data_IF_846846398300
#
_entry.id   IF_846846398300
#
_cell.length_a   1.000
_cell.length_b   1.000
_cell.length_c   1.000
_cell.angle_alpha   90.00
_cell.angle_beta   90.00
_cell.angle_gamma   90.00
#
_symmetry.space_group_name_H-M   'P 1'
#
loop_
_entity.id
_entity.type
_entity.pdbx_description
1 polymer ?
#
# COMPACT_ATOMS: atom_id res chain seq x y z
N UNK A 1 10.02 -6.51 -10.67
CA UNK A 1 10.29 -4.78 -10.68
C UNK A 1 9.17 -3.93 -10.42
N UNK A 2 9.17 -2.58 -9.57
CA UNK A 2 8.34 -2.33 -8.81
C UNK A 2 7.61 -1.08 -10.46
N UNK A 3 6.14 -1.04 -10.45
CA UNK A 3 5.35 0.03 -11.24
C UNK A 3 5.55 1.73 -10.94
N UNK A 4 6.13 2.07 -12.27
CA UNK A 4 6.51 3.59 -11.87
C UNK A 4 5.41 4.83 -12.36
N UNK A 5 5.60 5.77 -12.08
CA UNK A 5 4.66 6.86 -13.21
C UNK A 5 5.51 8.00 -13.34
N UNK A 6 6.06 8.19 -14.30
CA UNK A 6 7.09 9.42 -14.55
C UNK A 6 6.64 10.65 -14.07
N UNK A 7 7.14 11.11 -13.44
CA UNK A 7 6.35 12.63 -13.03
C UNK A 7 6.87 13.58 -14.39
N UNK A 8 5.94 14.31 -14.71
CA UNK A 8 5.65 15.21 -16.07
C UNK A 8 4.61 15.70 -15.11
N UNK A 9 3.94 17.10 -16.20
CA UNK A 9 2.84 17.36 -16.21
C UNK A 9 1.51 16.72 -16.64
N UNK A 10 1.53 16.25 -17.65
CA UNK A 10 0.72 14.86 -18.43
C UNK A 10 0.31 13.74 -16.90
N UNK A 11 1.14 12.98 -16.66
CA UNK A 11 1.15 12.26 -15.60
C UNK A 11 0.64 12.78 -14.12
N UNK A 12 1.08 13.99 -13.51
CA UNK A 12 0.79 14.50 -13.08
C UNK A 12 -1.05 15.56 -12.96
N UNK A 13 -1.50 15.64 -14.32
CA UNK A 13 -2.97 15.76 -14.63
C UNK A 13 -3.84 14.53 -14.72
N UNK A 14 -3.58 13.58 -15.15
CA UNK A 14 -3.78 12.19 -14.77
C UNK A 14 -4.65 11.56 -13.45
N UNK A 15 -3.16 12.24 -12.90
CA UNK A 15 -2.99 11.38 -11.03
C UNK A 15 -4.56 12.59 -10.58
N UNK A 16 -4.38 13.89 -10.80
CA UNK A 16 -5.42 14.52 -10.43
C UNK A 16 -6.83 14.65 -10.49
N UNK A 17 -6.88 13.89 -12.20
CA UNK A 17 -7.99 13.61 -12.87
C UNK A 17 -8.74 12.15 -11.86
N UNK A 18 -7.73 11.48 -11.86
CA UNK A 18 -8.18 10.27 -10.79
C UNK A 18 -8.98 10.87 -9.26
N UNK A 19 -8.36 11.59 -8.38
CA UNK A 19 -8.88 12.68 -7.65
C UNK A 19 -10.27 13.25 -7.86
N UNK A 20 -10.25 13.53 -8.91
CA UNK A 20 -11.34 14.51 -9.21
C UNK A 20 -12.74 14.10 -9.85
N UNK A 21 -12.60 12.98 -10.52
CA UNK A 21 -13.39 12.02 -10.80
C UNK A 21 -13.56 10.72 -9.75
N UNK A 22 -12.81 10.71 -8.47
CA UNK A 22 -13.66 10.29 -7.13
C UNK A 22 -13.31 8.58 -7.49
N UNK A 23 -12.54 8.64 -7.87
CA UNK A 23 -12.00 6.87 -8.01
C UNK A 23 -10.96 7.11 -6.61
N UNK A 24 -9.66 7.78 -6.41
CA UNK A 24 -9.33 8.12 -5.18
C UNK A 24 -9.40 9.25 -4.48
N UNK A 25 -9.00 9.35 -3.28
CA UNK A 25 -8.83 10.78 -2.09
C UNK A 25 -7.29 10.68 -1.87
N UNK A 26 -6.83 12.02 -1.76
CA UNK A 26 -5.29 11.91 -1.78
C UNK A 26 -4.68 13.74 -1.94
N UNK A 27 -3.15 13.51 -1.46
CA UNK A 27 -2.60 14.84 -2.23
C UNK A 27 -1.42 13.90 -2.93
N UNK A 28 -0.80 15.15 -4.43
CA UNK A 28 0.07 14.98 -4.90
C UNK A 28 1.10 15.69 -4.51
N UNK A 29 2.10 15.88 -4.14
CA UNK A 29 3.41 16.92 -4.16
C UNK A 29 4.43 16.48 -5.33
N UNK A 30 5.29 17.60 -5.03
CA UNK A 30 6.24 17.04 -6.25
C UNK A 30 7.17 16.05 -5.95
N UNK A 31 7.30 15.61 -4.50
CA UNK A 31 8.41 14.39 -4.62
C UNK A 31 7.64 13.23 -4.06
N UNK A 32 6.03 13.04 -3.78
CA UNK A 32 5.34 12.39 -3.16
C UNK A 32 3.88 12.49 -3.73
N UNK A 33 3.57 11.16 -3.73
CA UNK A 33 2.02 10.84 -4.11
C UNK A 33 1.41 10.03 -2.98
N UNK A 34 0.52 10.57 -2.36
CA UNK A 34 -0.61 9.89 -1.92
C UNK A 34 -2.07 9.62 -1.63
N UNK A 35 -2.30 8.30 -2.18
CA UNK A 35 -3.84 8.11 -2.54
C UNK A 35 -4.15 7.01 -1.71
N UNK A 36 -5.81 7.20 -1.36
CA UNK A 36 -6.24 6.19 -1.08
C UNK A 36 -7.61 6.59 -1.84
N UNK A 37 -8.22 4.84 -1.70
CA UNK A 37 -9.10 4.71 -3.04
C UNK A 37 -10.40 4.71 -2.14
N UNK A 38 -11.31 5.40 -2.50
CA UNK A 38 -12.37 6.35 -2.18
C UNK A 38 -13.29 4.90 -2.01
N UNK A 39 -13.65 4.25 -3.16
CA UNK A 39 -14.66 3.15 -2.92
C UNK A 39 -14.28 1.12 -3.44
N UNK A 40 -14.55 0.83 -2.81
CA UNK A 40 -14.36 -0.46 -2.97
C UNK A 40 -14.21 -1.88 -2.17
N UNK A 41 -14.55 -3.12 -2.53
CA UNK A 41 -14.73 -4.29 -1.79
C UNK A 41 -13.30 -4.48 -0.33
N UNK A 42 -12.46 -3.82 -1.23
CA UNK A 42 -11.36 -3.88 0.32
C UNK A 42 -10.69 -2.33 0.90
N UNK A 43 -11.58 -1.62 0.74
CA UNK A 43 -11.31 -0.24 1.34
C UNK A 43 -12.27 0.81 1.58
N UNK A 44 -13.65 0.45 1.68
CA UNK A 44 -14.71 0.94 2.34
C UNK A 44 -14.75 2.18 3.38
N UNK A 45 -13.08 2.49 3.64
CA UNK A 45 -12.57 3.05 5.02
C UNK A 45 -11.01 2.47 5.52
N UNK A 46 -10.30 1.92 4.44
CA UNK A 46 -9.43 1.22 4.98
C UNK A 46 -8.37 1.74 5.94
N UNK A 47 -7.41 1.05 6.38
CA UNK A 47 -6.18 1.47 6.63
C UNK A 47 -5.04 1.06 5.89
N UNK A 48 -5.25 1.37 4.79
CA UNK A 48 -4.07 1.15 3.45
C UNK A 48 -3.86 2.48 2.78
N UNK A 49 -3.06 2.87 1.98
CA UNK A 49 -2.76 3.84 1.03
C UNK A 49 -1.50 3.65 0.21
N UNK A 50 -1.95 3.91 -1.01
CA UNK A 50 -0.57 3.78 -2.08
C UNK A 50 0.05 5.12 -1.78
N UNK A 51 1.22 5.04 -2.37
CA UNK A 51 2.11 5.62 -1.72
C UNK A 51 3.33 5.91 -3.15
N UNK A 52 3.18 7.15 -4.21
CA UNK A 52 4.74 7.37 -4.68
C UNK A 52 5.73 7.88 -4.15
N UNK A 53 6.70 7.34 -4.39
CA UNK A 53 8.08 8.01 -3.73
C UNK A 53 9.13 8.70 -4.83
N UNK A 54 9.33 9.79 -5.00
CA UNK A 54 10.10 9.99 -6.57
C UNK A 54 11.74 9.42 -5.97
N UNK A 55 11.93 9.00 -7.29
CA UNK A 55 13.04 8.25 -7.35
C UNK A 55 13.97 9.20 -8.18
N UNK A 56 15.23 8.71 -7.91
CA UNK A 56 16.53 9.52 -8.36
C UNK A 56 16.14 9.66 -10.31
N UNK A 57 15.31 8.83 -11.31
CA UNK A 57 14.97 8.79 -12.22
C UNK A 57 14.25 9.78 -12.86
N UNK A 58 13.39 10.17 -11.74
CA UNK A 58 12.34 11.41 -11.86
C UNK A 58 10.80 10.59 -12.43
N UNK A 59 10.93 9.68 -11.49
CA UNK A 59 9.83 8.09 -11.53
C UNK A 59 9.17 8.42 -10.26
N UNK A 60 7.89 8.54 -10.04
CA UNK A 60 7.41 7.68 -8.85
C UNK A 60 7.39 6.25 -8.60
N UNK A 61 7.66 6.02 -8.01
CA UNK A 61 7.91 4.79 -7.48
C UNK A 61 6.64 4.23 -6.61
N UNK A 62 5.63 3.13 -6.78
CA UNK A 62 4.46 2.81 -6.12
C UNK A 62 4.68 1.83 -5.44
N UNK A 63 4.01 1.61 -4.33
CA UNK A 63 4.33 1.26 -2.92
C UNK A 63 2.67 1.13 -2.54
N UNK A 64 2.65 0.13 -1.86
CA UNK A 64 1.55 -0.10 -0.84
C UNK A 64 1.78 -0.20 0.65
N UNK A 65 1.32 0.86 1.50
CA UNK A 65 1.50 0.79 2.68
C UNK A 65 0.21 1.58 3.83
N UNK A 66 0.58 1.50 5.36
CA UNK A 66 -0.59 0.93 6.07
C UNK A 66 -0.76 2.62 6.66
N UNK A 67 -1.98 2.99 6.85
CA UNK A 67 -1.83 4.81 7.20
C UNK A 67 -0.89 4.80 8.53
N UNK A 68 -0.57 5.81 9.07
CA UNK A 68 0.05 6.11 10.00
C UNK A 68 -0.88 5.83 11.41
N UNK A 69 -2.02 5.95 10.89
CA UNK A 69 -2.64 5.09 12.32
C UNK A 69 -2.51 3.76 12.60
N UNK A 70 -2.16 2.78 11.86
CA UNK A 70 -2.21 1.63 11.59
C UNK A 70 -0.66 1.15 11.89
N UNK A 71 0.37 2.22 11.54
CA UNK A 71 1.69 1.69 11.72
C UNK A 71 2.44 1.63 13.43
N UNK A 72 1.53 2.49 13.85
CA UNK A 72 1.89 2.49 15.30
C UNK A 72 1.86 0.88 15.65
N UNK A 73 -0.06 0.50 15.59
CA UNK A 73 -0.43 -0.88 16.17
C UNK A 73 0.30 -2.21 15.75
N UNK A 74 0.61 -2.16 14.53
CA UNK A 74 1.51 -3.32 13.42
C UNK A 74 2.94 -3.51 14.50
N UNK A 75 3.44 -2.36 15.08
CA UNK A 75 4.70 -2.29 15.57
C UNK A 75 4.78 -2.51 16.73
N UNK A 76 3.47 -2.35 17.90
CA UNK A 76 3.35 -3.00 19.15
C UNK A 76 3.12 -4.69 18.92
N UNK A 77 2.27 -4.80 18.02
CA UNK A 77 1.97 -6.01 18.06
C UNK A 77 3.06 -7.26 17.28
N UNK A 78 3.82 -6.53 16.69
CA UNK A 78 5.15 -7.38 16.35
C UNK A 78 5.96 -7.63 17.96
N UNK A 79 6.17 -6.48 18.35
CA UNK A 79 7.45 -6.51 19.74
C UNK A 79 6.60 -7.35 20.50
N UNK A 80 5.47 -7.21 21.43
CA UNK A 80 4.30 -8.40 21.48
C UNK A 80 4.86 -9.82 21.42
N UNK A 81 4.57 -10.27 20.00
CA UNK A 81 4.95 -11.54 19.22
C UNK A 81 5.99 -12.05 19.63
N UNK A 82 7.13 -10.86 19.47
CA UNK A 82 8.60 -11.07 19.85
C UNK A 82 8.45 -11.78 21.30
N UNK A 83 8.69 -10.45 21.98
CA UNK A 83 8.23 -11.33 23.36
C UNK A 83 7.63 -12.67 23.64
N UNK A 84 6.57 -12.75 23.29
CA UNK A 84 5.75 -14.06 23.49
C UNK A 84 6.43 -15.46 22.70
N UNK A 85 6.93 -15.06 21.65
CA UNK A 85 8.13 -16.29 21.09
C UNK A 85 9.29 -16.45 22.13
N UNK A 86 9.91 -15.60 22.32
CA UNK A 86 11.02 -15.69 23.34
C UNK A 86 10.44 -16.34 24.65
N UNK A 87 9.62 -16.19 25.31
CA UNK A 87 8.98 -16.72 26.80
C UNK A 87 8.70 -18.10 26.61
N UNK A 88 8.27 -18.30 25.49
CA UNK A 88 7.56 -19.83 25.10
C UNK A 88 8.84 -20.80 24.72
N UNK A 89 9.47 -19.97 24.13
CA UNK A 89 11.11 -20.63 24.22
C UNK A 89 11.87 -21.21 25.47
N UNK A 90 12.22 -19.85 25.96
CA UNK A 90 12.69 -20.51 27.69
C UNK A 90 11.83 -21.39 28.08
N UNK A 91 10.67 -21.32 28.11
CA UNK A 91 9.82 -22.32 28.75
C UNK A 91 9.51 -23.65 28.12
N UNK A 92 10.20 -24.15 27.07
CA UNK A 92 10.40 -25.66 26.43
C UNK A 92 9.20 -25.60 25.61
N UNK A 93 8.08 -24.95 25.96
CA UNK A 93 6.87 -24.52 24.80
C UNK A 93 6.39 -24.18 23.43
N UNK A 94 8.19 -23.88 22.49
CA UNK A 94 8.23 -23.34 21.06
C UNK A 94 6.98 -23.73 20.07
N UNK A 95 6.52 -24.69 20.04
CA UNK A 95 5.34 -24.72 19.59
C UNK A 95 4.50 -23.89 19.48
N UNK A 96 4.13 -23.47 21.17
CA UNK A 96 2.83 -22.26 20.89
C UNK A 96 3.32 -20.98 20.06
N UNK A 97 4.20 -20.71 19.92
CA UNK A 97 5.00 -19.58 18.98
C UNK A 97 4.24 -19.26 17.62
N UNK A 98 4.27 -20.77 17.50
CA UNK A 98 3.63 -21.45 16.06
C UNK A 98 2.66 -21.06 15.56
N UNK A 99 0.87 -21.45 15.92
CA UNK A 99 -0.22 -20.87 15.55
C UNK A 99 -0.57 -20.03 16.58
N UNK A 100 0.06 -19.15 17.53
CA UNK A 100 0.17 -18.04 17.99
C UNK A 100 0.60 -16.66 17.21
N UNK A 101 1.80 -16.68 17.11
CA UNK A 101 2.52 -15.71 16.23
C UNK A 101 2.55 -16.07 14.63
N UNK A 102 3.62 -17.34 14.83
CA UNK A 102 4.26 -17.89 12.79
C UNK A 102 3.11 -17.54 11.60
N UNK A 103 2.16 -18.37 12.37
CA UNK A 103 0.75 -18.58 11.34
C UNK A 103 0.10 -17.38 11.29
N UNK A 104 -0.65 -16.50 12.42
CA UNK A 104 -1.23 -15.34 11.96
C UNK A 104 -0.30 -14.27 11.29
N UNK A 105 1.11 -14.18 11.60
CA UNK A 105 1.60 -13.03 10.70
C UNK A 105 2.07 -13.82 9.42
N UNK A 106 2.16 -14.62 8.74
CA UNK A 106 2.23 -15.18 7.43
C UNK A 106 0.85 -14.87 6.61
N UNK A 107 -0.23 -15.15 7.35
CA UNK A 107 -1.46 -14.92 7.30
C UNK A 107 -1.50 -13.36 6.33
N UNK A 108 -1.53 -12.58 7.10
CA UNK A 108 -1.52 -11.54 7.20
C UNK A 108 -0.50 -10.69 6.42
N UNK A 109 0.69 -11.28 6.46
CA UNK A 109 1.63 -10.87 5.30
C UNK A 109 0.96 -11.00 3.92
N UNK A 110 1.03 -11.99 3.70
CA UNK A 110 0.50 -12.71 2.44
C UNK A 110 -1.05 -12.15 1.88
N UNK A 111 -1.61 -11.78 2.76
CA UNK A 111 -2.70 -11.07 2.70
C UNK A 111 -2.44 -9.38 1.84
N UNK A 112 -1.48 -8.98 2.84
CA UNK A 112 -0.75 -7.59 2.48
C UNK A 112 -0.34 -7.86 1.09
N UNK A 113 -0.03 -8.71 0.59
CA UNK A 113 0.92 -8.93 -0.64
C UNK A 113 -0.03 -8.99 -1.69
N UNK A 114 -1.40 -10.09 -1.21
CA UNK A 114 -2.08 -10.03 -2.53
C UNK A 114 -2.83 -8.32 -2.32
N UNK A 115 -3.17 -7.97 -1.83
CA UNK A 115 -4.41 -6.65 -1.61
C UNK A 115 -3.18 -5.26 -2.12
N UNK A 116 -1.58 -4.99 -2.14
CA UNK A 116 -0.68 -4.51 -2.85
C UNK A 116 -0.65 -4.73 -4.04
N UNK A 117 -0.32 -6.17 -4.95
CA UNK A 117 -0.64 -5.99 -6.10
C UNK A 117 -2.22 -5.89 -6.91
N UNK A 118 -3.24 -6.03 -6.28
CA UNK A 118 -4.39 -5.35 -6.65
C UNK A 118 -4.85 -3.95 -6.91
N UNK A 119 -4.60 -3.45 -5.80
CA UNK A 119 -4.43 -2.10 -5.61
C UNK A 119 -3.60 -1.03 -6.61
N UNK A 120 -2.51 -1.49 -6.36
CA UNK A 120 -1.52 -1.35 -7.75
C UNK A 120 -2.01 -1.65 -8.87
N UNK A 121 -2.17 -2.56 -9.50
CA UNK A 121 -2.42 -2.89 -11.05
C UNK A 121 -3.80 -2.10 -11.14
N UNK A 122 -4.46 -1.93 -9.97
CA UNK A 122 -6.01 -0.86 -10.46
C UNK A 122 -5.75 0.41 -10.94
N UNK A 123 -5.04 0.66 -9.80
CA UNK A 123 -4.15 2.02 -9.85
C UNK A 123 -3.94 2.38 -11.64
N UNK A 124 -2.79 1.34 -11.75
CA UNK A 124 -2.11 1.45 -13.05
C UNK A 124 -2.95 1.30 -14.27
N UNK A 125 -4.22 0.24 -14.35
CA UNK A 125 -5.44 0.24 -15.24
C UNK A 125 -6.28 1.74 -15.50
N UNK A 126 -6.18 2.12 -14.11
CA UNK A 126 -7.27 3.46 -14.51
C UNK A 126 -6.47 4.40 -14.94
N UNK A 127 -5.35 4.72 -14.69
CA UNK A 127 -4.26 5.77 -14.73
C UNK A 127 -4.11 5.70 -16.80
N UNK A 128 -3.83 4.50 -17.08
CA UNK A 128 -3.90 4.07 -18.18
C UNK A 128 -5.16 4.27 -19.15
N UNK A 129 -5.93 4.13 -18.69
CA UNK A 129 -7.35 4.25 -19.35
C UNK A 129 -7.66 5.48 -19.28
N UNK A 130 -7.50 6.90 -18.30
CA UNK A 130 -7.43 7.93 -18.46
C UNK A 130 -6.01 8.29 -19.40
N UNK A 131 -5.09 8.16 -19.14
CA UNK A 131 -3.96 8.88 -20.11
C UNK A 131 -3.96 8.81 -21.77
N UNK A 132 -4.71 7.22 -22.17
CA UNK A 132 -4.98 6.86 -23.56
C UNK A 132 -6.45 7.92 -24.16
N UNK A 133 -7.17 7.97 -23.35
CA UNK A 133 -8.43 8.81 -23.89
C UNK A 133 -8.03 10.46 -23.81
N UNK A 134 -6.90 10.82 -22.97
CA UNK A 134 -6.82 12.20 -23.17
C UNK A 134 -6.31 13.08 -23.98
N UNK A 135 -4.71 11.90 -24.44
CA UNK A 135 -3.63 11.96 -25.08
C UNK A 135 -3.23 11.57 -25.96
N UNK A 136 -4.12 10.36 -26.77
CA UNK A 136 -3.97 9.49 -27.75
C UNK A 136 -5.20 9.75 -28.50
N UNK A 137 -6.14 10.40 -28.13
CA UNK A 137 -6.91 10.66 -29.27
C UNK A 137 -6.62 11.80 -30.28
#
# INVERSE_FOLDING_TARGET
MKETISNNEKSLNILNKLILNGFYDGNISPNRIELNRKYGLFNSGGNHRIIGILNSENKFELDFDFKKSMKVPVKIAMGIGIIFSIVSLVKGKWFLAIPFFIVPFLITFIDFKLKRKKEIDLLTSKYLELYKSEYEF
#
